data_IF_681952687761
#
_entry.id   IF_681952687761
#
_cell.length_a   1.000
_cell.length_b   1.000
_cell.length_c   1.000
_cell.angle_alpha   90.00
_cell.angle_beta   90.00
_cell.angle_gamma   90.00
#
_symmetry.space_group_name_H-M   'P 1'
#
loop_
_entity.id
_entity.type
_entity.pdbx_description
1 polymer ?
#
# COMPACT_ATOMS: atom_id res chain seq x y z
N UNK A 1 3.08 -5.61 19.30
CA UNK A 1 3.14 -6.40 17.93
C UNK A 1 1.83 -5.18 17.25
N UNK A 2 2.16 -5.16 16.00
CA UNK A 2 1.33 -4.90 14.95
C UNK A 2 1.75 -5.48 14.10
N UNK A 3 0.34 -5.94 13.29
CA UNK A 3 0.04 -6.38 12.10
C UNK A 3 -0.53 -5.69 10.79
N UNK A 4 -0.24 -5.15 9.71
CA UNK A 4 -0.50 -4.64 8.87
C UNK A 4 -0.35 -4.95 7.28
N UNK A 5 -1.23 -4.52 6.39
CA UNK A 5 -1.18 -4.82 4.93
C UNK A 5 -1.33 -4.08 4.22
N UNK A 6 -0.44 -3.77 3.36
CA UNK A 6 -1.00 -2.28 2.46
C UNK A 6 -1.19 -3.05 0.84
N UNK A 7 -2.35 -2.29 0.36
CA UNK A 7 -2.53 -2.62 -0.86
C UNK A 7 -2.74 -1.49 -2.24
N UNK A 8 -1.84 -1.16 -3.01
CA UNK A 8 -1.32 -0.72 -4.11
C UNK A 8 -2.86 -0.69 -5.02
N UNK A 9 -3.27 0.89 -5.25
CA UNK A 9 -3.88 1.08 -6.41
C UNK A 9 -3.60 2.07 -7.48
N UNK A 10 -3.46 1.25 -8.74
CA UNK A 10 -2.63 2.47 -9.74
C UNK A 10 -4.23 3.00 -10.23
N UNK A 11 -4.40 4.52 -10.04
CA UNK A 11 -5.53 4.89 -10.92
C UNK A 11 -4.88 6.01 -12.30
N UNK A 12 -5.29 4.81 -13.70
CA UNK A 12 -4.99 5.33 -14.72
C UNK A 12 -6.09 6.50 -15.45
N UNK A 13 -7.08 6.35 -14.72
CA UNK A 13 -8.29 6.97 -15.53
C UNK A 13 -8.10 8.41 -15.87
N UNK A 14 -7.14 9.02 -15.42
CA UNK A 14 -6.56 10.63 -15.39
C UNK A 14 -6.15 10.95 -16.92
N UNK A 15 -5.41 9.41 -17.32
CA UNK A 15 -4.75 9.73 -18.70
C UNK A 15 -5.62 8.98 -19.94
N UNK A 16 -7.13 8.37 -19.39
CA UNK A 16 -8.10 7.93 -20.06
C UNK A 16 -9.14 9.18 -20.32
N UNK A 17 -9.87 9.11 -21.47
CA UNK A 17 -10.99 9.63 -22.16
C UNK A 17 -12.21 9.78 -21.52
N UNK A 18 -11.73 9.31 -20.13
CA UNK A 18 -13.44 8.93 -19.48
C UNK A 18 -13.31 9.86 -18.22
N UNK A 19 -12.58 11.15 -17.93
CA UNK A 19 -12.69 12.14 -17.08
C UNK A 19 -13.75 12.93 -16.70
N UNK A 20 -14.60 12.55 -17.79
CA UNK A 20 -15.97 13.02 -17.56
C UNK A 20 -16.59 12.36 -16.95
N UNK A 21 -16.99 11.12 -16.72
CA UNK A 21 -17.73 10.39 -15.90
C UNK A 21 -16.83 10.19 -14.19
N UNK A 22 -15.63 11.41 -13.62
CA UNK A 22 -15.41 11.12 -12.89
C UNK A 22 -16.58 12.00 -11.94
N UNK A 23 -16.04 11.31 -10.76
CA UNK A 23 -16.63 12.89 -9.72
C UNK A 23 -15.36 13.98 -8.84
N UNK A 24 -15.88 15.05 -9.38
CA UNK A 24 -15.01 16.24 -9.15
C UNK A 24 -14.64 16.20 -8.05
N UNK A 25 -15.26 15.53 -7.09
CA UNK A 25 -14.98 15.52 -5.34
C UNK A 25 -15.29 14.05 -4.81
N UNK A 26 -14.12 13.71 -3.47
CA UNK A 26 -13.20 14.34 -3.23
C UNK A 26 -12.14 15.06 -3.85
N UNK A 27 -12.28 15.86 -3.80
CA UNK A 27 -10.76 16.75 -3.83
C UNK A 27 -9.59 15.95 -2.44
N UNK A 28 -8.64 15.48 -3.18
CA UNK A 28 -7.02 15.31 -1.84
C UNK A 28 -6.69 16.72 -1.48
N UNK A 29 -7.03 17.80 -2.30
CA UNK A 29 -6.38 18.84 -2.19
C UNK A 29 -5.73 19.83 -1.02
N UNK A 30 -4.42 20.46 -0.77
CA UNK A 30 -4.05 20.53 0.29
C UNK A 30 -4.89 21.93 1.29
N UNK A 31 -5.97 22.23 0.87
CA UNK A 31 -7.07 23.30 1.40
C UNK A 31 -7.93 23.37 1.84
N UNK A 32 -8.02 21.73 2.47
CA UNK A 32 -9.00 21.31 3.16
C UNK A 32 -9.34 21.90 4.18
N UNK A 33 -10.54 23.03 4.29
CA UNK A 33 -11.05 23.18 5.94
C UNK A 33 -11.64 21.80 6.24
N UNK A 34 -11.04 21.86 7.40
CA UNK A 34 -11.69 20.60 8.26
C UNK A 34 -12.99 20.25 8.40
N UNK A 35 -13.05 18.72 7.92
CA UNK A 35 -13.70 17.66 7.80
C UNK A 35 -15.10 17.82 7.10
N UNK A 36 -14.92 18.81 5.74
CA UNK A 36 -16.10 18.73 4.72
C UNK A 36 -16.42 17.74 3.47
N UNK A 37 -15.03 16.86 3.15
CA UNK A 37 -14.71 16.19 2.17
C UNK A 37 -14.70 14.25 2.80
N UNK A 38 -15.29 14.02 2.22
CA UNK A 38 -15.51 12.66 2.13
C UNK A 38 -15.12 11.72 1.09
N UNK A 39 -15.06 10.55 0.92
CA UNK A 39 -14.89 9.56 -0.01
C UNK A 39 -16.30 8.77 0.41
N UNK A 40 -17.20 8.55 -1.16
CA UNK A 40 -18.44 7.83 -0.85
C UNK A 40 -18.45 6.27 -0.10
N UNK A 41 -19.28 6.01 0.27
CA UNK A 41 -18.76 4.74 0.53
C UNK A 41 -17.78 4.64 1.97
N UNK A 42 -16.83 5.02 1.81
CA UNK A 42 -15.15 4.71 2.73
C UNK A 42 -15.56 5.70 3.82
N UNK A 43 -15.77 6.70 4.13
CA UNK A 43 -15.96 7.96 5.03
C UNK A 43 -15.01 9.37 4.65
N UNK A 44 -14.61 10.05 6.10
CA UNK A 44 -14.30 10.89 6.23
C UNK A 44 -12.72 11.25 5.91
N UNK A 45 -12.48 12.35 4.83
CA UNK A 45 -10.82 12.18 5.30
C UNK A 45 -10.58 13.48 6.16
N UNK A 46 -9.44 12.96 6.64
CA UNK A 46 -9.06 13.82 7.57
C UNK A 46 -7.18 13.64 8.20
N UNK A 47 -6.71 14.72 8.94
CA UNK A 47 -5.28 14.10 9.28
C UNK A 47 -5.28 12.98 9.84
N UNK A 48 -3.67 12.73 9.76
CA UNK A 48 -3.30 11.21 10.01
C UNK A 48 -2.82 11.81 11.59
N UNK A 49 -3.13 10.77 12.89
CA UNK A 49 -3.07 10.60 13.79
C UNK A 49 -1.04 10.78 13.96
N UNK A 50 -0.01 11.72 14.19
CA UNK A 50 1.33 11.91 14.29
C UNK A 50 1.43 12.01 12.83
N UNK A 51 0.48 12.98 11.77
CA UNK A 51 1.04 12.80 10.46
C UNK A 51 1.59 12.40 9.50
N UNK A 52 2.10 12.98 8.34
CA UNK A 52 2.60 11.81 7.27
C UNK A 52 4.04 11.76 7.07
N UNK A 53 4.48 11.52 6.12
CA UNK A 53 5.49 11.60 5.22
C UNK A 53 5.70 13.60 4.34
N UNK A 54 5.94 14.23 5.51
CA UNK A 54 5.57 15.69 5.35
C UNK A 54 7.21 15.73 4.74
N UNK A 55 8.25 15.33 4.10
CA UNK A 55 9.10 15.90 3.20
C UNK A 55 8.72 15.50 1.81
N UNK A 56 7.70 14.37 1.55
CA UNK A 56 7.39 13.92 0.14
C UNK A 56 6.25 14.69 -0.25
N UNK A 57 5.88 15.07 -1.51
CA UNK A 57 4.44 15.33 -2.22
C UNK A 57 3.53 14.39 -1.59
N UNK A 58 2.37 15.19 -2.07
CA UNK A 58 1.11 13.96 -2.37
C UNK A 58 0.06 13.95 -0.74
N UNK A 59 0.71 14.22 0.58
CA UNK A 59 -0.34 14.71 1.36
C UNK A 59 -0.91 13.42 1.97
N UNK A 60 0.05 12.76 2.30
CA UNK A 60 0.39 11.72 3.01
C UNK A 60 0.08 11.73 4.61
N UNK A 61 -0.16 13.24 5.03
CA UNK A 61 -0.60 13.66 6.32
C UNK A 61 -2.01 13.57 6.33
N UNK A 62 -2.70 13.07 5.44
CA UNK A 62 -4.46 13.25 5.33
C UNK A 62 -4.83 11.57 4.91
N UNK A 63 -5.43 10.93 5.47
CA UNK A 63 -5.88 9.64 4.81
C UNK A 63 -7.73 9.83 5.36
N UNK A 64 -8.20 8.67 4.35
CA UNK A 64 -9.90 8.67 4.45
C UNK A 64 -10.25 7.31 5.23
N UNK A 65 -10.85 7.81 6.53
CA UNK A 65 -11.13 6.63 7.10
C UNK A 65 -12.00 5.46 6.47
N UNK A 66 -11.45 4.36 6.47
CA UNK A 66 -12.03 3.19 5.36
C UNK A 66 -13.28 2.28 6.31
N UNK A 67 -13.48 3.23 7.24
CA UNK A 67 -14.16 1.48 8.57
C UNK A 67 -15.98 1.74 8.30
N UNK A 68 -16.67 2.04 7.49
CA UNK A 68 -17.50 1.84 6.71
C UNK A 68 -17.61 0.88 5.55
N UNK A 69 -16.85 1.42 4.63
CA UNK A 69 -16.57 0.71 3.39
C UNK A 69 -16.11 -0.98 4.01
N UNK A 70 -15.01 -1.03 4.64
CA UNK A 70 -14.74 -2.37 4.68
C UNK A 70 -14.59 -2.90 6.28
N UNK A 71 -15.33 -4.10 6.62
CA UNK A 71 -15.52 -4.64 7.46
C UNK A 71 -15.44 -6.13 8.22
N UNK A 72 -14.20 -6.69 9.49
CA UNK A 72 -14.39 -7.53 9.27
C UNK A 72 -15.72 -8.66 9.67
N UNK A 73 -15.73 -9.97 8.87
CA UNK A 73 -16.87 -10.97 9.03
C UNK A 73 -16.87 -11.20 10.35
N UNK A 74 -15.97 -11.50 11.09
CA UNK A 74 -15.92 -11.74 12.47
C UNK A 74 -14.83 -10.69 13.21
N UNK A 75 -15.48 -11.05 14.92
CA UNK A 75 -14.07 -10.20 15.27
C UNK A 75 -12.74 -10.76 15.27
N UNK A 76 -11.00 -9.52 15.13
CA UNK A 76 -10.35 -10.20 14.67
C UNK A 76 -9.59 -10.84 16.05
N UNK A 77 -10.30 -11.67 16.83
CA UNK A 77 -9.69 -12.24 17.94
C UNK A 77 -9.04 -13.84 17.56
N UNK A 78 -7.18 -13.29 18.10
CA UNK A 78 -6.71 -14.76 18.25
C UNK A 78 -6.95 -15.39 19.30
N UNK A 79 -7.18 -16.66 18.79
CA UNK A 79 -7.41 -17.82 20.16
C UNK A 79 -6.69 -18.96 20.70
N UNK A 80 -5.25 -19.45 20.77
CA UNK A 80 -4.63 -20.56 21.05
C UNK A 80 -5.30 -21.07 21.91
N UNK A 81 -6.07 -21.74 22.31
CA UNK A 81 -6.84 -22.93 23.00
C UNK A 81 -5.38 -23.90 23.68
N UNK A 82 -4.29 -24.06 23.62
CA UNK A 82 -3.54 -25.10 24.25
C UNK A 82 -2.82 -24.38 25.24
N UNK A 83 -2.46 -22.99 24.93
CA UNK A 83 -1.69 -22.07 25.74
C UNK A 83 -2.54 -21.05 26.45
N UNK A 84 -3.64 -21.11 26.26
CA UNK A 84 -4.77 -20.12 26.65
C UNK A 84 -4.72 -18.56 26.30
N UNK A 85 -3.29 -18.04 25.73
CA UNK A 85 -3.73 -17.01 24.72
C UNK A 85 -4.60 -16.83 24.17
N UNK A 86 -5.06 -15.70 24.48
CA UNK A 86 -6.23 -14.20 23.24
C UNK A 86 -5.67 -13.32 23.32
N UNK A 87 -6.12 -12.83 21.86
CA UNK A 87 -5.17 -11.34 21.53
C UNK A 87 -6.11 -10.95 20.88
N UNK A 88 -6.74 -9.76 21.48
CA UNK A 88 -7.77 -8.81 20.77
C UNK A 88 -7.29 -7.62 20.09
N UNK A 89 -7.69 -7.78 18.60
CA UNK A 89 -6.66 -6.40 17.42
C UNK A 89 -7.78 -5.67 17.07
N UNK A 90 -7.21 -3.96 17.55
CA UNK A 90 -7.97 -3.27 17.61
C UNK A 90 -7.52 -2.50 15.43
N UNK A 91 -8.42 -2.81 15.12
CA UNK A 91 -8.45 -2.61 13.44
C UNK A 91 -8.43 -0.93 13.09
N UNK A 92 -7.36 -0.65 12.23
CA UNK A 92 -7.28 0.55 11.78
C UNK A 92 -7.40 0.49 10.15
N UNK A 93 -8.62 0.93 9.03
CA UNK A 93 -9.05 0.71 7.89
C UNK A 93 -8.55 2.21 6.95
N UNK A 94 -7.86 2.96 6.55
CA UNK A 94 -7.26 4.29 6.03
C UNK A 94 -7.46 3.70 4.16
N UNK A 95 -8.18 4.70 3.56
CA UNK A 95 -7.69 4.89 2.13
C UNK A 95 -6.74 6.07 1.95
N UNK A 96 -6.19 6.41 1.01
CA UNK A 96 -5.16 7.17 0.80
C UNK A 96 -5.55 7.52 -1.14
N UNK A 97 -4.89 8.69 -1.35
CA UNK A 97 -5.27 9.32 -2.34
C UNK A 97 -4.23 10.51 -2.96
N UNK A 98 -3.31 10.36 -4.06
CA UNK A 98 -2.61 11.45 -4.10
C UNK A 98 -3.08 12.85 -4.95
N UNK A 99 -4.20 12.40 -5.46
CA UNK A 99 -4.47 13.15 -6.60
C UNK A 99 -4.12 12.95 -7.77
N UNK A 100 -3.01 12.08 -7.89
CA UNK A 100 -2.71 11.65 -9.55
C UNK A 100 -2.95 10.05 -9.86
N UNK A 101 -2.01 9.27 -10.22
CA UNK A 101 -2.11 7.72 -10.03
C UNK A 101 -2.11 6.74 -8.96
N UNK A 102 -1.50 7.66 -7.86
CA UNK A 102 -1.26 6.64 -6.94
C UNK A 102 -2.69 6.59 -5.53
N UNK A 103 -3.17 5.25 -5.35
CA UNK A 103 -3.93 4.86 -4.90
C UNK A 103 -3.16 3.95 -3.41
N UNK A 104 -3.87 4.15 -2.30
CA UNK A 104 -3.60 2.95 -1.34
C UNK A 104 -4.67 2.50 -0.33
N UNK A 105 -4.43 1.24 -0.24
CA UNK A 105 -5.43 0.90 1.02
C UNK A 105 -4.82 0.16 2.16
N UNK A 106 -4.63 0.77 3.44
CA UNK A 106 -4.18 0.29 4.56
C UNK A 106 -4.79 -0.26 5.68
N UNK A 107 -4.54 -1.60 5.80
CA UNK A 107 -5.09 -2.40 7.33
C UNK A 107 -4.64 -2.55 8.23
N UNK A 108 -4.82 -1.84 9.20
CA UNK A 108 -3.27 -2.22 10.59
C UNK A 108 -4.74 -2.79 11.76
N UNK A 109 -3.96 -4.00 12.12
CA UNK A 109 -4.01 -4.43 13.00
C UNK A 109 -3.28 -4.42 14.25
N UNK A 110 -3.53 -3.61 15.35
CA UNK A 110 -2.78 -3.54 16.86
C UNK A 110 -3.27 -4.18 17.80
N UNK A 111 -2.33 -4.68 18.48
CA UNK A 111 -3.05 -5.48 19.69
C UNK A 111 -3.26 -4.09 20.48
N UNK A 112 -4.81 -4.09 21.25
CA UNK A 112 -5.01 -3.08 21.68
C UNK A 112 -4.92 -3.49 23.56
N UNK A 113 -3.68 -2.90 24.17
CA UNK A 113 -3.73 -3.37 25.39
C UNK A 113 -5.37 -2.59 26.10
N UNK A 114 -6.32 -2.76 26.55
CA UNK A 114 -7.47 -2.14 26.77
C UNK A 114 -6.59 -1.32 27.99
N UNK A 115 -6.51 0.09 27.33
CA UNK A 115 -6.01 1.09 28.62
C UNK A 115 -6.84 1.31 29.57
N UNK A 116 -8.18 1.13 29.83
CA UNK A 116 -9.23 1.21 30.34
C UNK A 116 -8.96 -0.15 31.92
N UNK A 117 -8.33 -1.11 31.70
CA UNK A 117 -7.78 -2.46 32.57
C UNK A 117 -6.20 -2.18 32.06
N UNK A 118 -5.32 -1.28 33.02
CA UNK A 118 -4.17 -1.30 33.36
C UNK A 118 -3.56 -2.45 34.35
N UNK A 119 -4.24 -3.83 34.21
CA UNK A 119 -3.72 -5.33 33.76
C UNK A 119 -2.27 -4.97 33.32
N UNK A 120 -1.21 -4.87 34.21
CA UNK A 120 -0.31 -5.40 33.81
C UNK A 120 -0.22 -6.45 32.68
N UNK A 121 -0.23 -6.18 31.37
CA UNK A 121 -0.02 -7.38 30.39
C UNK A 121 1.33 -7.38 30.28
N UNK A 122 2.33 -8.63 30.48
CA UNK A 122 3.41 -9.06 29.92
C UNK A 122 3.59 -8.90 28.64
N UNK A 123 4.84 -8.60 28.42
CA UNK A 123 4.88 -8.52 26.60
C UNK A 123 4.71 -9.51 25.87
N UNK A 124 4.34 -9.50 24.83
CA UNK A 124 4.09 -10.95 23.90
C UNK A 124 5.18 -11.75 24.23
N UNK A 125 5.17 -12.53 24.69
CA UNK A 125 5.55 -14.36 24.40
C UNK A 125 5.48 -15.21 23.49
N UNK A 126 5.98 -15.14 22.18
CA UNK A 126 5.25 -16.02 21.18
C UNK A 126 7.16 -17.08 20.50
N UNK A 127 6.61 -18.14 21.06
CA UNK A 127 7.57 -19.24 20.33
C UNK A 127 7.18 -19.39 18.44
N UNK A 128 7.42 -20.27 17.98
CA UNK A 128 7.70 -20.04 16.40
C UNK A 128 6.43 -20.62 16.06
N UNK A 129 5.76 -21.83 16.79
CA UNK A 129 4.92 -22.14 16.77
C UNK A 129 3.12 -21.34 16.69
N UNK A 130 3.41 -20.80 17.99
CA UNK A 130 2.17 -19.52 18.48
C UNK A 130 2.35 -18.68 17.48
N UNK A 131 3.70 -17.98 17.04
CA UNK A 131 3.88 -17.34 15.79
C UNK A 131 3.04 -17.56 14.31
N UNK A 132 3.45 -18.70 14.19
CA UNK A 132 3.11 -19.13 12.98
C UNK A 132 1.57 -19.24 12.66
N UNK A 133 0.57 -19.59 14.00
CA UNK A 133 -0.49 -19.73 13.95
C UNK A 133 -1.21 -18.95 14.03
N UNK A 134 -0.75 -17.62 14.56
CA UNK A 134 -0.99 -16.02 14.67
C UNK A 134 -1.11 -15.95 13.35
N UNK A 135 0.02 -15.54 12.17
CA UNK A 135 0.19 -14.94 11.22
C UNK A 135 -0.34 -15.59 10.57
N UNK A 136 -0.91 -17.12 10.44
CA UNK A 136 -2.11 -18.05 9.34
C UNK A 136 -3.39 -17.15 9.91
N UNK A 137 -3.69 -17.14 11.17
CA UNK A 137 -5.00 -16.14 11.37
C UNK A 137 -5.43 -15.51 11.22
N UNK A 138 -4.40 -14.02 10.99
CA UNK A 138 -4.41 -12.75 10.07
C UNK A 138 -4.52 -12.97 9.30
N UNK A 139 -4.16 -13.85 8.38
CA UNK A 139 -4.22 -14.10 6.74
C UNK A 139 -5.56 -14.45 6.57
N UNK A 140 -5.54 -15.36 7.60
CA UNK A 140 -7.06 -15.96 7.11
C UNK A 140 -8.39 -15.49 7.56
N UNK A 141 -8.07 -13.91 7.93
CA UNK A 141 -8.90 -13.17 8.09
C UNK A 141 -9.87 -12.88 6.51
N UNK A 142 -11.36 -12.71 7.02
CA UNK A 142 -12.36 -12.18 6.14
C UNK A 142 -13.12 -10.52 5.85
N UNK A 143 -12.98 -10.39 5.08
CA UNK A 143 -13.80 -8.82 5.47
C UNK A 143 -14.38 -9.02 4.25
N UNK A 144 -15.96 -8.02 4.28
CA UNK A 144 -17.10 -7.68 4.00
C UNK A 144 -16.94 -6.46 2.94
N UNK A 145 -16.62 -6.89 1.72
CA UNK A 145 -16.85 -5.39 1.13
C UNK A 145 -18.13 -4.48 -0.10
N UNK A 146 -18.31 -4.03 -0.28
CA UNK A 146 -19.46 -3.78 -1.89
C UNK A 146 -18.98 -4.35 -2.87
N UNK A 147 -19.95 -5.04 -3.62
CA UNK A 147 -19.19 -5.86 -4.81
C UNK A 147 -19.81 -4.98 -5.31
N UNK A 148 -19.54 -4.82 -6.99
CA UNK A 148 -19.90 -4.64 -8.09
C UNK A 148 -21.47 -4.21 -8.15
N UNK A 149 -22.09 -3.47 -8.53
CA UNK A 149 -23.48 -3.53 -8.47
C UNK A 149 -24.30 -4.06 -9.64
N UNK A 150 -25.55 -4.93 -8.56
CA UNK A 150 -26.24 -5.21 -9.06
C UNK A 150 -27.21 -5.06 -9.40
N UNK A 151 -27.89 -4.78 -10.60
CA UNK A 151 -28.79 -3.86 -10.79
C UNK A 151 -30.28 -4.95 -10.76
N UNK A 152 -30.00 -6.13 -11.03
CA UNK A 152 -31.43 -6.51 -10.44
C UNK A 152 -31.71 -6.42 -9.22
N UNK A 153 -31.32 -6.25 -8.07
CA UNK A 153 -30.86 -6.05 -6.46
C UNK A 153 -31.22 -4.65 -6.41
N UNK A 154 -30.83 -4.12 -7.29
CA UNK A 154 -30.73 -2.75 -6.94
C UNK A 154 -30.24 -1.97 -6.21
N UNK A 155 -28.90 -2.92 -5.93
CA UNK A 155 -27.99 -2.75 -4.67
C UNK A 155 -26.67 -3.45 -4.79
N UNK A 156 -25.30 -2.57 -4.16
CA UNK A 156 -23.81 -3.57 -4.01
C UNK A 156 -24.08 -4.79 -2.61
N UNK A 157 -24.17 -5.81 -3.34
CA UNK A 157 -23.94 -6.83 -2.45
C UNK A 157 -22.60 -7.26 -1.31
N UNK A 158 -23.02 -7.64 0.12
CA UNK A 158 -21.68 -7.62 0.78
C UNK A 158 -21.10 -9.31 0.17
N UNK A 159 -20.19 -9.38 0.02
CA UNK A 159 -19.09 -10.38 -0.79
C UNK A 159 -17.89 -10.41 0.17
N UNK A 160 -18.07 -11.39 1.02
CA UNK A 160 -16.40 -11.50 2.24
C UNK A 160 -15.94 -12.17 0.78
N UNK A 161 -14.31 -11.62 1.60
CA UNK A 161 -13.32 -11.76 0.80
C UNK A 161 -12.00 -11.91 1.91
N UNK A 162 -11.04 -12.99 1.04
CA UNK A 162 -10.02 -13.01 2.57
C UNK A 162 -8.83 -12.01 2.00
N UNK A 163 -8.54 -11.57 3.32
CA UNK A 163 -7.22 -10.48 3.43
C UNK A 163 -6.21 -10.11 2.19
N UNK A 164 -5.90 -11.17 2.13
CA UNK A 164 -4.96 -11.54 0.86
C UNK A 164 -5.34 -11.52 -0.27
N UNK A 165 -6.87 -11.46 -0.60
CA UNK A 165 -7.68 -11.33 -1.82
C UNK A 165 -8.13 -9.59 -2.51
N UNK A 166 -7.60 -8.85 -1.42
CA UNK A 166 -8.54 -7.54 -1.29
C UNK A 166 -8.13 -6.63 -2.90
N UNK A 167 -7.32 -6.63 -3.31
CA UNK A 167 -7.00 -5.77 -4.49
C UNK A 167 -8.13 -5.46 -5.56
N UNK A 168 -8.36 -7.11 -5.90
CA UNK A 168 -9.51 -6.43 -7.31
C UNK A 168 -10.70 -5.81 -6.53
N UNK A 169 -11.42 -6.74 -5.19
CA UNK A 169 -12.44 -6.11 -4.70
C UNK A 169 -12.76 -4.43 -4.48
N UNK A 170 -11.21 -4.29 -3.87
CA UNK A 170 -10.84 -2.76 -3.63
C UNK A 170 -10.81 -1.71 -4.42
N UNK A 171 -10.50 -1.87 -5.73
CA UNK A 171 -10.16 -1.03 -7.01
C UNK A 171 -11.72 -1.24 -7.63
N UNK A 172 -12.73 -2.51 -7.37
CA UNK A 172 -13.99 -2.14 -7.44
C UNK A 172 -14.90 -1.05 -6.97
N UNK A 173 -14.24 -1.14 -5.29
CA UNK A 173 -15.32 -0.36 -4.07
C UNK A 173 -14.46 0.96 -4.86
N UNK A 174 -13.05 1.37 -5.00
CA UNK A 174 -13.03 2.96 -5.75
C UNK A 174 -13.27 3.55 -6.83
N UNK A 175 -13.35 2.67 -7.64
CA UNK A 175 -13.99 2.62 -9.16
C UNK A 175 -15.61 3.54 -8.52
N UNK A 176 -15.81 2.72 -7.96
CA UNK A 176 -17.73 3.06 -7.51
C UNK A 176 -17.96 4.31 -6.67
N UNK A 177 -16.87 4.19 -5.70
CA UNK A 177 -16.84 5.60 -4.48
C UNK A 177 -16.70 7.13 -5.59
N UNK A 178 -16.21 6.61 -6.76
CA UNK A 178 -15.49 7.69 -7.12
C UNK A 178 -15.92 8.40 -8.80
N UNK A 179 -16.91 7.37 -9.33
CA UNK A 179 -17.43 7.75 -10.28
C UNK A 179 -18.73 8.31 -10.44
N UNK A 180 -19.37 9.17 -11.34
CA UNK A 180 -20.82 10.66 -11.08
C UNK A 180 -21.96 8.83 -10.85
N UNK A 181 -23.33 9.35 -10.62
CA UNK A 181 -24.09 8.68 -10.53
C UNK A 181 -25.01 8.77 -11.87
N UNK A 182 -25.32 7.70 -12.46
CA UNK A 182 -26.08 7.70 -13.83
C UNK A 182 -24.82 7.31 -14.86
N UNK A 183 -23.54 6.74 -14.31
CA UNK A 183 -22.82 6.47 -15.72
C UNK A 183 -23.40 4.89 -15.98
N UNK A 184 -22.60 4.88 -16.94
CA UNK A 184 -23.67 3.57 -17.75
C UNK A 184 -22.75 1.87 -17.18
N UNK A 185 -23.09 1.01 -17.39
CA UNK A 185 -22.57 -0.25 -16.71
C UNK A 185 -21.62 -0.15 -17.70
N UNK A 186 -21.71 0.03 -18.82
CA UNK A 186 -20.59 0.08 -20.26
C UNK A 186 -19.19 1.00 -20.05
N UNK A 187 -19.38 2.06 -19.54
CA UNK A 187 -18.51 3.16 -19.14
C UNK A 187 -18.21 2.88 -17.51
N UNK A 188 -18.84 1.83 -16.54
CA UNK A 188 -18.35 1.87 -15.32
C UNK A 188 -16.88 0.95 -15.16
N UNK A 189 -17.34 -0.60 -16.30
CA UNK A 189 -16.23 -1.20 -16.46
C UNK A 189 -15.20 -0.95 -17.30
N UNK A 190 -15.59 0.21 -18.04
CA UNK A 190 -13.82 0.37 -19.05
C UNK A 190 -13.14 1.13 -17.91
N UNK A 191 -14.29 2.00 -17.11
CA UNK A 191 -13.16 2.83 -16.24
C UNK A 191 -12.48 2.04 -15.00
N UNK A 192 -13.63 0.98 -14.63
CA UNK A 192 -12.90 -0.06 -13.51
C UNK A 192 -11.51 -0.84 -14.29
N UNK A 193 -11.52 -0.88 -15.51
CA UNK A 193 -10.35 -1.59 -16.41
C UNK A 193 -9.21 -0.65 -16.30
N UNK A 194 -9.03 0.64 -16.29
CA UNK A 194 -7.94 1.81 -15.89
C UNK A 194 -7.73 1.85 -14.44
N UNK A 195 -8.40 0.51 -13.40
CA UNK A 195 -7.89 0.98 -11.87
C UNK A 195 -7.16 -0.49 -11.90
N UNK A 196 -5.95 -0.51 -11.86
CA UNK A 196 -4.72 -1.96 -11.67
C UNK A 196 -4.62 -1.63 -9.92
N UNK A 197 -4.37 -2.82 -9.46
CA UNK A 197 -4.33 -3.06 -8.52
C UNK A 197 -3.01 -3.92 -8.00
N UNK A 198 -2.08 -3.60 -7.85
CA UNK A 198 -0.66 -4.02 -7.51
C UNK A 198 -0.76 -5.16 -6.28
N UNK A 199 0.19 -6.13 -6.24
CA UNK A 199 0.77 -6.87 -4.94
C UNK A 199 0.87 -6.31 -3.21
N UNK A 200 0.18 -6.88 -2.56
CA UNK A 200 0.39 -6.38 -1.21
C UNK A 200 1.64 -6.57 -0.65
N UNK A 201 1.70 -6.00 0.46
CA UNK A 201 3.11 -6.24 1.65
C UNK A 201 2.56 -6.08 2.77
N UNK A 202 3.23 -6.91 3.21
CA UNK A 202 3.15 -7.44 4.82
C UNK A 202 3.87 -6.60 5.57
N UNK A 203 3.29 -5.91 6.57
CA UNK A 203 4.62 -6.15 7.86
C UNK A 203 3.89 -6.35 9.15
N UNK A 204 4.89 -6.97 10.17
CA UNK A 204 4.40 -7.03 11.14
C UNK A 204 5.84 -6.30 12.08
N UNK A 205 5.37 -5.11 13.04
CA UNK A 205 6.12 -4.54 13.74
C UNK A 205 6.06 -5.62 15.32
N UNK A 206 7.33 -5.62 15.55
CA UNK A 206 7.71 -6.06 16.96
C UNK A 206 8.35 -5.23 17.91
N UNK A 207 7.39 -4.83 19.09
CA UNK A 207 8.30 -3.94 20.23
C UNK A 207 9.28 -4.15 20.89
N UNK A 208 10.01 -3.88 21.32
CA UNK A 208 11.60 -3.90 22.15
C UNK A 208 11.60 -4.90 22.72
N UNK A 209 10.13 -4.93 23.71
CA UNK A 209 10.06 -5.76 24.93
C UNK A 209 8.98 -7.55 24.94
N UNK A 210 9.07 -7.14 23.41
CA UNK A 210 8.33 -8.48 23.34
C UNK A 210 9.49 -9.77 22.33
N UNK A 211 9.23 -10.91 22.57
CA UNK A 211 10.05 -11.75 22.22
C UNK A 211 9.20 -12.89 21.38
N UNK A 212 9.44 -12.88 20.23
CA UNK A 212 8.33 -13.10 18.63
C UNK A 212 9.60 -14.04 18.09
N UNK A 213 9.35 -15.68 18.14
CA UNK A 213 10.01 -16.08 17.50
C UNK A 213 9.86 -16.03 16.27
N UNK A 214 10.42 -15.36 14.81
CA UNK A 214 9.94 -15.45 13.58
C UNK A 214 10.19 -16.79 12.88
N UNK A 215 9.24 -17.75 12.16
CA UNK A 215 9.15 -19.20 12.00
C UNK A 215 9.94 -19.26 10.43
N UNK A 216 9.98 -18.02 9.91
CA UNK A 216 11.28 -18.46 8.02
C UNK A 216 11.97 -17.57 8.26
N UNK A 217 13.10 -18.04 7.58
CA UNK A 217 14.31 -17.46 7.34
C UNK A 217 13.98 -16.42 6.42
N UNK A 218 14.34 -15.51 7.36
CA UNK A 218 14.29 -13.96 6.52
C UNK A 218 15.80 -12.84 6.52
N UNK A 219 15.84 -13.04 5.36
CA UNK A 219 16.69 -12.17 4.69
C UNK A 219 16.68 -10.71 5.87
N UNK A 220 17.98 -10.52 6.10
CA UNK A 220 18.10 -9.45 7.54
C UNK A 220 18.95 -8.26 6.38
N UNK A 221 18.39 -6.68 7.01
CA UNK A 221 18.75 -6.06 6.32
C UNK A 221 19.66 -4.47 7.68
N UNK A 222 21.02 -5.26 7.29
CA UNK A 222 21.91 -4.82 8.25
C UNK A 222 21.97 -3.29 8.67
N UNK A 223 21.18 -2.57 7.67
CA UNK A 223 21.78 -0.84 7.53
C UNK A 223 21.18 -0.58 8.48
N UNK A 224 19.98 -0.98 9.08
CA UNK A 224 19.33 -0.15 9.88
C UNK A 224 19.82 -0.37 11.76
N UNK A 225 21.08 -1.01 11.86
CA UNK A 225 20.98 -1.27 13.36
C UNK A 225 21.59 0.16 13.76
N UNK A 226 21.59 1.04 13.23
CA UNK A 226 22.33 2.44 14.02
C UNK A 226 20.59 3.16 14.55
N UNK A 227 20.16 2.80 13.75
CA UNK A 227 18.40 3.33 14.14
C UNK A 227 17.87 2.63 15.49
N UNK A 228 18.70 1.09 16.16
CA UNK A 228 17.75 0.51 16.63
C UNK A 228 16.48 -0.11 16.16
N UNK A 229 16.48 -0.34 14.83
CA UNK A 229 15.57 -1.18 14.33
C UNK A 229 16.28 -2.16 13.73
N UNK A 230 15.66 -3.38 13.56
CA UNK A 230 15.90 -4.75 12.84
C UNK A 230 14.93 -4.77 11.85
N UNK A 231 15.56 -4.80 10.63
CA UNK A 231 14.52 -4.84 9.25
C UNK A 231 14.50 -6.24 8.97
N UNK A 232 14.08 -7.37 8.54
CA UNK A 232 14.03 -8.59 7.84
C UNK A 232 12.98 -8.74 7.41
N UNK A 233 12.72 -9.74 5.76
CA UNK A 233 11.89 -9.60 4.93
C UNK A 233 12.17 -11.09 4.54
N UNK A 234 10.73 -11.58 4.38
CA UNK A 234 11.22 -13.21 3.52
C UNK A 234 9.83 -12.96 2.33
N UNK A 235 9.82 -13.94 1.64
CA UNK A 235 8.87 -14.76 0.48
C UNK A 235 7.80 -15.43 0.99
N UNK A 236 6.38 -14.91 1.38
CA UNK A 236 5.32 -15.95 2.09
C UNK A 236 4.55 -16.06 0.69
N UNK A 237 4.55 -17.93 0.50
CA UNK A 237 3.72 -18.74 -0.30
C UNK A 237 2.47 -18.87 0.42
N UNK A 238 1.66 -18.15 -0.22
CA UNK A 238 0.21 -19.05 0.81
C UNK A 238 0.28 -20.21 -0.06
N UNK A 239 -0.60 -21.12 0.79
CA UNK A 239 -0.02 -22.77 0.74
C UNK A 239 -0.27 -23.69 -0.62
N UNK A 240 0.72 -24.26 -1.27
CA UNK A 240 1.26 -24.97 -2.69
C UNK A 240 1.08 -24.39 -3.86
N UNK A 241 0.22 -23.32 -4.42
CA UNK A 241 0.58 -22.88 -6.05
C UNK A 241 0.18 -21.38 -5.78
N UNK A 242 -0.14 -20.97 -4.62
CA UNK A 242 -0.46 -19.13 -4.40
C UNK A 242 0.53 -18.24 -5.10
N UNK A 243 -0.29 -16.89 -4.92
CA UNK A 243 0.66 -15.82 -5.15
C UNK A 243 1.85 -15.68 -4.18
N UNK A 244 2.99 -15.46 -4.56
CA UNK A 244 3.97 -15.25 -3.69
C UNK A 244 3.55 -13.53 -2.93
N UNK A 245 3.88 -13.08 -1.62
CA UNK A 245 3.65 -11.86 -1.40
C UNK A 245 5.05 -12.00 0.04
N UNK A 246 5.37 -10.11 -0.36
CA UNK A 246 6.35 -9.66 0.43
C UNK A 246 5.97 -9.43 1.89
N UNK A 247 6.36 -10.10 3.06
CA UNK A 247 6.12 -10.04 4.20
C UNK A 247 7.48 -9.26 5.16
N UNK A 248 7.38 -8.32 5.48
CA UNK A 248 8.71 -7.37 6.32
C UNK A 248 8.09 -7.63 7.76
N UNK A 249 9.25 -7.60 8.26
CA UNK A 249 9.10 -7.47 9.31
C UNK A 249 10.58 -6.74 10.59
N UNK A 250 9.64 -5.86 11.21
CA UNK A 250 10.11 -4.44 11.63
C UNK A 250 10.54 -5.11 13.41
N UNK A 251 11.47 -5.55 13.98
CA UNK A 251 11.65 -5.02 15.28
C UNK A 251 12.03 -4.17 15.77
N UNK A 252 11.47 -3.41 17.06
CA UNK A 252 12.68 -2.35 17.67
C UNK A 252 13.36 -3.03 18.57
N UNK A 253 14.65 -2.67 18.95
CA UNK A 253 15.22 -2.86 19.65
C UNK A 253 15.26 -1.97 20.86
N UNK A 254 16.07 -2.37 22.15
CA UNK A 254 15.98 -1.20 23.17
C UNK A 254 16.29 0.40 22.85
N UNK A 255 15.85 0.94 23.30
CA UNK A 255 16.14 2.54 23.14
C UNK A 255 15.69 3.17 21.80
N UNK A 256 14.60 2.53 21.13
CA UNK A 256 14.49 3.17 19.91
C UNK A 256 13.34 4.44 20.07
N UNK A 257 13.54 5.21 19.15
CA UNK A 257 12.12 6.00 18.95
C UNK A 257 10.87 5.43 18.04
N UNK A 258 10.07 5.15 18.73
CA UNK A 258 8.76 4.66 18.51
C UNK A 258 8.69 5.57 16.69
N UNK A 259 8.74 6.44 16.20
CA UNK A 259 8.85 7.46 15.36
C UNK A 259 9.66 6.95 14.29
N UNK A 260 10.66 6.30 14.80
CA UNK A 260 11.40 5.60 13.71
C UNK A 260 11.20 4.33 12.06
N UNK A 261 10.17 3.72 13.70
CA UNK A 261 9.85 2.26 12.94
C UNK A 261 8.34 2.60 12.07
N UNK A 262 7.86 3.63 12.55
CA UNK A 262 6.43 4.39 11.86
C UNK A 262 6.67 5.39 10.65
N UNK A 263 8.08 5.61 10.39
CA UNK A 263 8.10 6.27 9.24
C UNK A 263 8.78 5.27 8.30
N UNK A 264 9.63 3.96 8.60
CA UNK A 264 10.13 2.72 8.06
C UNK A 264 8.90 2.25 7.53
N UNK A 265 7.69 1.96 8.14
CA UNK A 265 6.49 1.37 7.70
C UNK A 265 6.14 2.34 6.76
N UNK A 266 6.35 3.51 6.91
CA UNK A 266 5.52 4.48 5.66
C UNK A 266 6.32 4.64 4.56
N UNK A 267 7.43 4.48 4.06
CA UNK A 267 8.36 4.78 3.57
C UNK A 267 7.73 3.79 2.56
N UNK A 268 8.63 1.83 3.56
CA UNK A 268 7.55 0.77 2.71
C UNK A 268 6.67 0.80 2.06
N UNK A 269 5.74 1.29 2.93
CA UNK A 269 4.08 1.30 2.09
C UNK A 269 4.10 2.35 0.94
N UNK A 270 4.59 3.77 1.29
CA UNK A 270 4.99 4.40 -0.33
C UNK A 270 5.58 4.12 -1.26
N UNK A 271 7.29 3.46 -1.16
CA UNK A 271 7.72 2.81 -2.38
C UNK A 271 6.96 1.63 -2.89
N UNK A 272 6.07 0.76 -2.49
CA UNK A 272 5.76 -0.36 -2.61
C UNK A 272 4.40 0.47 -3.74
N UNK A 273 3.16 0.78 -3.36
CA UNK A 273 2.83 2.34 -3.93
C UNK A 273 3.30 2.51 -5.19
N UNK A 274 4.09 3.32 -5.48
CA UNK A 274 5.03 4.40 -6.28
C UNK A 274 5.70 3.16 -7.16
N UNK A 275 6.07 2.13 -6.86
CA UNK A 275 6.62 0.99 -8.06
C UNK A 275 5.76 0.42 -8.58
N UNK A 276 4.48 -0.09 -7.78
CA UNK A 276 3.11 -0.88 -8.58
C UNK A 276 2.96 0.25 -8.93
N UNK A 277 2.23 1.34 -9.14
CA UNK A 277 1.65 2.18 -10.21
C UNK A 277 2.80 2.76 -11.17
N UNK A 278 3.90 3.01 -11.23
CA UNK A 278 5.21 3.53 -12.15
C UNK A 278 4.42 1.99 -13.13
N UNK A 279 4.56 0.54 -12.73
CA UNK A 279 4.71 -0.70 -13.96
C UNK A 279 3.18 -0.60 -14.43
N UNK A 280 2.12 -0.27 -13.97
CA UNK A 280 1.04 0.26 -14.48
C UNK A 280 1.33 1.18 -15.62
N UNK A 281 1.49 2.27 -15.17
CA UNK A 281 1.73 3.58 -15.83
C UNK A 281 2.48 2.72 -17.38
N UNK A 282 3.58 2.75 -17.06
CA UNK A 282 4.60 2.00 -17.97
C UNK A 282 4.00 1.15 -18.92
N UNK A 283 3.24 0.19 -18.47
CA UNK A 283 2.50 -1.20 -19.23
C UNK A 283 1.14 0.29 -20.00
N UNK A 284 0.77 0.70 -19.86
CA UNK A 284 -0.19 1.53 -20.68
C UNK A 284 0.17 2.23 -21.55
N UNK A 285 1.80 3.16 -21.30
CA UNK A 285 2.58 3.62 -22.45
C UNK A 285 2.86 2.33 -23.70
N UNK A 286 3.29 1.22 -22.92
CA UNK A 286 3.62 0.49 -24.27
C UNK A 286 2.22 -0.48 -24.83
N UNK A 287 1.23 0.01 -24.55
CA UNK A 287 0.08 -0.61 -25.39
C UNK A 287 -0.66 0.12 -25.85
N UNK A 288 -0.61 1.66 -26.45
CA UNK A 288 -1.30 2.48 -26.74
C UNK A 288 0.20 3.00 -27.36
N UNK A 289 0.01 2.64 -28.67
CA UNK A 289 1.03 2.80 -30.10
C UNK A 289 0.31 4.46 -30.17
N UNK A 290 -0.59 4.98 -30.12
CA UNK A 290 -0.92 6.44 -30.58
C UNK A 290 -1.41 7.35 -29.29
N UNK A 291 -0.86 7.09 -28.23
CA UNK A 291 -1.07 8.33 -27.18
C UNK A 291 -1.12 9.61 -27.73
N UNK A 292 -2.47 9.62 -27.09
CA UNK A 292 -2.18 11.63 -27.39
C UNK A 292 -1.26 12.12 -26.93
N UNK A 293 -0.77 13.21 -27.22
CA UNK A 293 0.63 14.35 -26.69
C UNK A 293 -0.08 14.54 -25.41
N UNK A 294 -0.88 15.35 -25.06
CA UNK A 294 -1.02 15.54 -23.86
C UNK A 294 -1.16 14.46 -22.27
N UNK A 295 -1.80 13.16 -23.06
CA UNK A 295 -1.47 12.49 -22.45
C UNK A 295 0.01 11.69 -21.99
N UNK A 296 0.64 11.68 -22.75
CA UNK A 296 1.96 11.42 -22.88
C UNK A 296 2.47 12.56 -22.13
N UNK A 297 2.12 13.74 -22.00
CA UNK A 297 3.03 14.87 -21.40
C UNK A 297 2.46 14.83 -19.30
N UNK A 298 1.75 14.29 -19.37
CA UNK A 298 0.77 14.60 -18.09
C UNK A 298 1.40 12.81 -17.42
N UNK A 299 2.00 11.63 -18.34
CA UNK A 299 2.59 10.58 -17.72
C UNK A 299 4.04 10.88 -17.20
N UNK A 300 4.88 11.97 -18.43
CA UNK A 300 6.43 12.20 -18.47
C UNK A 300 6.51 13.31 -17.40
N UNK A 301 5.41 14.26 -16.46
CA UNK A 301 5.44 14.68 -15.74
C UNK A 301 5.20 14.00 -14.45
N UNK A 302 4.08 12.64 -14.89
CA UNK A 302 4.48 11.72 -13.36
C UNK A 302 5.32 11.48 -13.13
N UNK A 303 6.06 10.48 -14.17
CA UNK A 303 7.18 10.07 -13.58
C UNK A 303 8.56 10.40 -13.24
N UNK A 304 8.09 12.14 -14.00
CA UNK A 304 9.63 13.22 -13.56
C UNK A 304 9.00 13.04 -12.01
N UNK A 305 7.81 13.43 -11.76
CA UNK A 305 7.76 13.55 -10.15
C UNK A 305 7.72 12.70 -9.13
N UNK A 306 7.67 11.43 -9.70
CA UNK A 306 7.88 9.96 -8.94
C UNK A 306 9.41 9.86 -9.08
N UNK A 307 10.23 10.01 -9.96
CA UNK A 307 11.83 10.58 -9.79
C UNK A 307 12.12 11.47 -8.59
N UNK A 308 11.32 12.58 -9.10
CA UNK A 308 11.74 13.53 -8.03
C UNK A 308 10.80 13.32 -6.58
N UNK A 309 10.24 12.52 -5.99
CA UNK A 309 9.67 11.84 -5.21
C UNK A 309 11.18 11.07 -4.35
N UNK A 310 11.50 10.21 -5.11
CA UNK A 310 12.31 9.28 -5.01
C UNK A 310 13.80 9.65 -4.61
N UNK A 311 14.12 10.53 -5.47
CA UNK A 311 15.49 11.25 -5.16
C UNK A 311 15.01 12.20 -4.26
N UNK A 312 13.95 12.80 -4.08
CA UNK A 312 14.01 13.60 -2.03
C UNK A 312 13.97 12.45 -0.96
N UNK A 313 13.47 10.93 -0.95
CA UNK A 313 13.19 10.35 -0.39
C UNK A 313 14.97 10.12 -0.22
N UNK A 314 15.87 9.55 -1.29
CA UNK A 314 17.44 9.78 -1.39
C UNK A 314 18.01 10.70 -0.85
N UNK A 315 17.75 11.93 -0.91
CA UNK A 315 18.22 13.37 -0.83
C UNK A 315 17.76 14.01 0.80
N UNK A 316 17.18 13.79 1.23
CA UNK A 316 16.24 14.56 2.41
C UNK A 316 17.53 13.03 3.43
N UNK A 317 17.56 12.62 3.22
CA UNK A 317 18.43 11.10 3.73
C UNK A 317 20.19 11.53 4.42
N UNK A 318 20.86 13.32 3.38
CA UNK A 318 21.77 13.47 3.64
C UNK A 318 22.02 14.18 4.68
N UNK A 319 20.62 15.10 5.22
CA UNK A 319 20.48 15.88 6.35
C UNK A 319 19.77 14.91 7.48
N UNK A 320 19.47 14.04 7.67
CA UNK A 320 18.58 13.26 8.85
C UNK A 320 18.87 11.98 8.45
N UNK A 321 19.09 10.88 9.48
CA UNK A 321 19.16 9.35 9.69
C UNK A 321 18.08 8.58 8.72
N UNK A 322 17.62 9.12 7.82
CA UNK A 322 16.92 8.29 6.83
C UNK A 322 17.50 7.82 5.36
N UNK A 323 18.63 8.54 5.35
CA UNK A 323 20.00 7.80 4.11
C UNK A 323 20.21 6.25 4.48
N UNK A 324 19.99 5.85 5.01
CA UNK A 324 20.33 4.06 5.59
C UNK A 324 19.35 3.51 5.48
N UNK A 325 17.78 4.26 5.74
CA UNK A 325 16.64 3.55 5.65
C UNK A 325 16.24 3.69 4.06
N UNK A 326 16.70 4.38 3.33
CA UNK A 326 16.17 4.70 2.07
C UNK A 326 16.94 3.76 1.23
N UNK A 327 18.17 3.69 1.37
CA UNK A 327 18.80 2.78 0.46
C UNK A 327 18.62 1.06 0.36
N UNK A 328 18.74 0.82 2.06
CA UNK A 328 17.87 -0.18 2.58
C UNK A 328 16.44 -0.69 1.77
N UNK A 329 15.44 0.18 1.89
CA UNK A 329 14.39 0.00 1.63
C UNK A 329 14.58 -0.33 -0.10
N UNK A 330 15.00 0.69 -1.10
CA UNK A 330 15.38 0.48 -2.34
C UNK A 330 15.64 -0.66 -2.51
N UNK A 331 16.75 -1.34 -2.32
CA UNK A 331 17.45 -2.71 -2.29
C UNK A 331 16.65 -3.51 -2.32
N UNK A 332 16.05 -3.60 -1.14
CA UNK A 332 15.14 -4.72 -0.45
C UNK A 332 14.06 -4.57 -1.19
N UNK A 333 13.17 -3.33 -2.19
CA UNK A 333 12.62 -3.53 -2.99
C UNK A 333 12.72 -4.15 -4.06
N UNK A 334 14.15 -3.41 -4.81
CA UNK A 334 14.75 -4.05 -5.92
C UNK A 334 14.73 -6.04 -6.19
N UNK A 335 15.47 -5.81 -4.80
CA UNK A 335 15.55 -7.55 -4.93
C UNK A 335 14.54 -8.26 -4.47
N UNK A 336 13.36 -8.13 -4.07
CA UNK A 336 12.12 -8.71 -3.54
C UNK A 336 11.53 -8.64 -4.79
N UNK A 337 11.60 -7.12 -5.84
CA UNK A 337 10.77 -7.31 -7.03
C UNK A 337 11.48 -7.73 -8.17
N UNK A 338 13.24 -8.19 -8.09
CA UNK A 338 13.86 -8.21 -9.06
C UNK A 338 13.03 -8.83 -10.56
N UNK A 339 12.87 -10.05 -10.27
CA UNK A 339 11.86 -10.70 -11.43
C UNK A 339 10.76 -9.93 -12.30
N UNK A 340 9.75 -9.22 -11.46
CA UNK A 340 9.30 -8.49 -12.70
C UNK A 340 10.20 -7.20 -13.20
N UNK A 341 11.26 -6.52 -12.31
CA UNK A 341 11.71 -5.33 -13.16
C UNK A 341 12.38 -6.11 -14.37
N UNK A 342 12.96 -7.25 -14.04
CA UNK A 342 14.29 -8.12 -15.29
C UNK A 342 13.15 -8.33 -16.85
N UNK A 343 11.43 -8.15 -16.33
CA UNK A 343 10.31 -8.51 -17.73
C UNK A 343 10.06 -7.17 -18.06
N UNK A 344 10.57 -6.85 -17.22
CA UNK A 344 9.79 -5.39 -17.91
C UNK A 344 10.93 -4.51 -18.88
N UNK A 345 12.23 -4.57 -18.14
CA UNK A 345 13.78 -3.58 -18.78
C UNK A 345 13.92 -3.75 -19.86
N UNK A 346 13.60 -5.09 -20.88
CA UNK A 346 13.60 -5.46 -21.90
C UNK A 346 12.64 -4.65 -23.07
N UNK A 347 11.40 -4.23 -22.94
CA UNK A 347 10.02 -3.78 -23.27
C UNK A 347 10.53 -2.32 -23.27
N UNK A 348 10.85 -1.63 -22.01
CA UNK A 348 11.82 -0.41 -21.87
C UNK A 348 12.87 0.03 -23.03
N UNK A 349 13.37 -0.63 -23.39
CA UNK A 349 14.73 -0.67 -24.34
C UNK A 349 14.09 -0.57 -26.02
N UNK A 350 12.90 -1.33 -25.73
CA UNK A 350 12.10 -1.12 -27.22
C UNK A 350 11.27 -0.01 -27.29
N UNK A 351 10.79 0.87 -26.06
CA UNK A 351 10.13 2.02 -25.86
C UNK A 351 11.20 2.84 -26.42
N UNK A 352 12.40 2.55 -25.68
CA UNK A 352 13.73 3.52 -25.96
C UNK A 352 13.90 3.82 -27.42
N UNK A 353 13.72 2.45 -28.07
CA UNK A 353 13.93 2.91 -29.84
C UNK A 353 12.63 2.81 -30.30
N UNK A 354 11.61 3.32 -29.77
CA UNK A 354 10.30 3.71 -30.46
C UNK A 354 10.09 5.23 -30.34
N UNK A 355 10.66 5.62 -29.32
CA UNK A 355 10.71 7.08 -28.80
C UNK A 355 12.06 7.72 -28.83
N UNK A 356 13.37 7.50 -28.70
CA UNK A 356 14.67 8.14 -29.13
C UNK A 356 14.08 8.89 -30.56
N UNK A 357 13.53 8.88 -31.40
CA UNK A 357 12.80 9.64 -32.71
C UNK A 357 12.00 10.51 -32.08
N UNK A 358 11.83 10.92 -30.72
CA UNK A 358 10.91 11.74 -30.63
C UNK A 358 10.92 12.72 -29.30
N UNK A 359 12.13 11.87 -28.33
CA UNK A 359 12.67 12.47 -26.82
C UNK A 359 13.76 11.51 -26.20
N UNK A 360 14.38 12.65 -25.73
CA UNK A 360 16.17 12.42 -25.17
C UNK A 360 15.36 11.86 -23.54
N UNK A 361 14.25 12.48 -23.30
CA UNK A 361 13.76 11.55 -21.47
C UNK A 361 13.99 10.90 -21.38
N UNK A 362 14.01 9.88 -21.74
CA UNK A 362 13.83 8.04 -21.61
C UNK A 362 14.77 7.37 -20.72
N UNK A 363 16.32 8.33 -21.54
CA UNK A 363 17.31 7.58 -20.98
C UNK A 363 17.97 7.81 -19.24
N UNK A 364 17.32 8.52 -19.04
CA UNK A 364 17.67 8.86 -17.63
C UNK A 364 16.84 8.43 -17.05
N UNK A 365 15.19 8.07 -17.03
CA UNK A 365 14.50 7.31 -16.47
C UNK A 365 15.49 5.75 -16.21
N UNK A 366 16.14 4.94 -17.13
CA UNK A 366 16.26 3.46 -17.26
C UNK A 366 17.68 3.40 -16.84
N UNK A 367 18.08 4.79 -16.19
CA UNK A 367 19.68 4.61 -15.56
C UNK A 367 19.38 4.72 -14.19
N UNK A 368 18.29 4.78 -13.86
CA UNK A 368 17.74 4.63 -12.43
C UNK A 368 17.27 3.63 -11.74
N UNK A 369 16.72 2.44 -12.79
CA UNK A 369 16.37 1.64 -12.78
C UNK A 369 16.68 0.23 -12.46
N UNK A 370 17.85 0.52 -13.54
CA UNK A 370 18.95 -0.65 -13.56
C UNK A 370 20.09 -0.01 -12.36
#
# INVERSE_FOLDING_TARGET
MNFSIQYPLADLRPISDLQSFLLRKPSWSSAMRKNRHFVHKFGTIKRRNNGGLLLLGGGEDKICEARRAIRFTKSPLFQDKPSGLSINLKSFRRFFYDNKLLAKFELLLCNVLDKRKPTFFPPLQLDEDKTTKLIKHFLSLHLFIPNVYNKALGTYPLKEHPILEMGYPLSCLYNYATIKKGTSQENTQTLLRCIKYGDPIIILEIEANENIDVPFPAHRVEILNRLNIQLSYYRYCYPQKGPSYIFYIIKRLAGVNNEHARYLRLYLWRLNAIYSCFIYALENVLNIQNMPNDKLEYLNGYIDNVNGEVAKIVKNTDKYWHTNLVSAVKNVITDANAGSLSTILPQLDTIKEIHSKRSNKIDNILNMII
#
